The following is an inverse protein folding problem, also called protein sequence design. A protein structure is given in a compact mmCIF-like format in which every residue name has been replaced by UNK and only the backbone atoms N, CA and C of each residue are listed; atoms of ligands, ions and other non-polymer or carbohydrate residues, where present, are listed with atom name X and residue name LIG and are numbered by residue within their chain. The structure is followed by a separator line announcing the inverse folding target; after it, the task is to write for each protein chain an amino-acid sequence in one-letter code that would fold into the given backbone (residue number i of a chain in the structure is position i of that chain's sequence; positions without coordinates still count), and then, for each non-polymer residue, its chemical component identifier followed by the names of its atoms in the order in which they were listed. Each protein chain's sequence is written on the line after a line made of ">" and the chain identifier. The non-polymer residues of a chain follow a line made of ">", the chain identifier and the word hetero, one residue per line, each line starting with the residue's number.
data_IF_929046499926
#
_entry.id   IF_929046499926
#
_cell.length_a   1.000
_cell.length_b   1.000
_cell.length_c   1.000
_cell.angle_alpha   90.00
_cell.angle_beta   90.00
_cell.angle_gamma   90.00
#
_symmetry.space_group_name_H-M   'P 1'
#
loop_
_entity.id
_entity.type
_entity.pdbx_description
1 polymer ?
#
# COMPACT_ATOMS: atom_id res chain seq x y z
N UNK A 1 1.49 -18.59 -0.17
CA UNK A 1 0.05 -18.74 0.70
C UNK A 1 -0.20 -17.56 0.74
N UNK A 2 -1.61 -17.19 0.93
CA UNK A 2 -2.45 -15.92 0.91
C UNK A 2 -2.36 -15.39 2.42
N UNK A 3 -1.66 -14.18 2.65
CA UNK A 3 -1.32 -13.49 3.86
C UNK A 3 -3.53 -13.37 4.68
N UNK A 4 -3.31 -13.66 5.38
CA UNK A 4 -4.75 -13.73 6.40
C UNK A 4 -4.32 -12.13 6.82
N UNK A 5 -6.22 -11.02 6.61
CA UNK A 5 -5.69 -9.65 7.39
C UNK A 5 -4.42 -8.90 6.82
N UNK A 6 -3.58 -8.88 5.39
CA UNK A 6 -3.10 -8.18 5.86
C UNK A 6 -2.83 -6.31 6.11
N UNK A 7 -1.70 -6.02 6.38
CA UNK A 7 -2.20 -4.76 6.87
C UNK A 7 -2.06 -3.76 5.57
N UNK A 8 -2.29 -2.81 5.45
CA UNK A 8 -2.51 -1.85 4.57
C UNK A 8 -1.39 -1.21 4.61
N UNK A 9 -0.72 -0.81 3.75
CA UNK A 9 0.49 -0.39 3.07
C UNK A 9 1.45 0.99 3.85
N UNK A 10 0.41 1.43 4.31
CA UNK A 10 0.57 2.83 4.60
C UNK A 10 0.79 3.06 5.99
N UNK A 11 0.50 1.35 6.54
CA UNK A 11 0.52 1.40 8.03
C UNK A 11 2.48 0.87 8.27
N UNK A 12 2.43 0.33 7.14
CA UNK A 12 3.93 -0.32 7.53
C UNK A 12 4.86 0.33 7.26
N UNK A 13 4.59 1.73 6.01
CA UNK A 13 5.55 2.71 5.40
C UNK A 13 5.86 3.18 6.48
N UNK A 14 4.37 3.80 7.43
CA UNK A 14 4.99 4.60 9.11
C UNK A 14 5.52 3.89 10.23
N UNK A 15 5.40 2.38 10.33
CA UNK A 15 6.39 1.62 11.05
C UNK A 15 7.37 1.05 10.41
N UNK A 16 7.47 0.82 10.02
CA UNK A 16 8.66 0.62 9.39
C UNK A 16 10.13 1.03 8.32
N UNK A 17 9.78 2.31 7.99
CA UNK A 17 10.52 2.99 7.15
C UNK A 17 10.12 4.91 8.05
N UNK A 18 9.45 4.94 8.39
CA UNK A 18 9.20 6.42 9.19
C UNK A 18 9.65 6.43 10.31
N UNK A 19 9.24 5.82 11.36
CA UNK A 19 9.06 6.10 12.87
C UNK A 19 11.02 5.41 13.00
N UNK A 20 11.41 4.08 12.54
CA UNK A 20 12.88 3.86 12.63
C UNK A 20 13.40 4.91 12.43
N UNK A 21 14.02 5.90 11.34
CA UNK A 21 14.58 6.85 11.08
C UNK A 21 14.23 8.06 11.58
N UNK A 22 12.84 8.41 12.19
CA UNK A 22 12.35 9.47 13.23
C UNK A 22 12.59 10.52 12.44
N UNK A 23 11.67 10.29 11.28
CA UNK A 23 11.09 11.58 10.24
C UNK A 23 10.26 11.96 9.95
N UNK A 24 9.89 12.87 10.18
CA UNK A 24 8.39 13.69 9.80
C UNK A 24 8.16 13.47 9.01
N UNK A 25 6.30 13.63 8.84
CA UNK A 25 5.76 13.90 7.48
C UNK A 25 6.08 14.58 6.81
N UNK A 26 6.46 15.63 7.04
CA UNK A 26 7.13 16.87 5.89
C UNK A 26 8.07 16.45 5.45
N UNK A 27 9.51 15.96 6.26
CA UNK A 27 10.49 15.39 5.39
C UNK A 27 10.20 14.51 4.51
N UNK A 28 9.51 13.64 4.68
CA UNK A 28 9.15 12.51 4.02
C UNK A 28 8.26 12.72 2.67
N UNK A 29 7.32 13.67 2.68
CA UNK A 29 6.37 14.28 1.46
C UNK A 29 7.24 15.26 0.52
N UNK A 30 8.44 15.69 1.35
CA UNK A 30 9.47 16.36 0.32
C UNK A 30 10.38 15.90 -0.29
N UNK A 31 10.98 14.89 0.46
CA UNK A 31 11.73 13.34 0.10
C UNK A 31 11.04 13.32 -1.45
N UNK A 32 9.69 12.44 -0.87
CA UNK A 32 9.19 12.51 -2.22
C UNK A 32 8.12 13.05 -3.32
N UNK A 33 8.49 13.93 -3.03
CA UNK A 33 8.16 14.95 -3.71
C UNK A 33 6.88 15.13 -3.82
N UNK A 34 5.79 14.93 -2.98
CA UNK A 34 4.55 15.21 -2.87
C UNK A 34 3.79 15.94 -1.73
N UNK A 35 2.30 16.18 -1.95
CA UNK A 35 2.03 17.31 -0.86
C UNK A 35 2.31 16.43 0.50
N UNK A 36 2.14 16.88 1.72
CA UNK A 36 1.89 16.40 3.10
C UNK A 36 0.45 15.70 3.31
N UNK A 37 -0.31 16.11 2.95
CA UNK A 37 -1.72 15.91 2.68
C UNK A 37 -1.77 14.24 1.52
N UNK A 38 -1.38 14.35 1.04
CA UNK A 38 -1.24 12.87 -0.10
C UNK A 38 -0.44 12.18 0.88
N UNK A 39 0.68 12.06 1.83
CA UNK A 39 1.53 10.81 2.34
C UNK A 39 0.27 10.93 3.26
N UNK A 40 0.01 11.70 4.03
CA UNK A 40 -0.55 12.01 5.43
C UNK A 40 -2.06 11.21 4.95
N UNK A 41 -2.72 11.22 3.72
CA UNK A 41 -3.84 10.18 3.65
C UNK A 41 -3.38 8.15 3.24
N UNK A 42 -2.10 8.11 2.80
CA UNK A 42 -1.90 7.03 2.94
C UNK A 42 -1.56 6.50 4.23
N UNK A 43 -0.71 7.31 5.07
CA UNK A 43 -0.02 7.15 6.41
C UNK A 43 -1.69 6.73 7.46
N UNK A 44 -2.58 7.13 7.27
CA UNK A 44 -3.99 6.83 7.92
C UNK A 44 -4.52 6.18 6.99
N UNK A 45 -4.64 5.43 6.30
CA UNK A 45 -5.33 4.17 5.78
C UNK A 45 -6.33 4.47 5.00
N UNK A 46 -5.87 5.71 4.33
CA UNK A 46 -7.40 6.82 3.60
C UNK A 46 -6.96 6.61 2.05
N UNK A 47 -5.73 5.91 1.97
CA UNK A 47 -5.76 6.05 0.56
C UNK A 47 -4.72 5.15 -0.05
N UNK A 48 -4.69 4.24 -1.10
CA UNK A 48 -4.02 3.29 -1.13
C UNK A 48 -2.69 3.70 -1.74
N UNK A 49 -1.65 2.84 -2.10
CA UNK A 49 -0.59 3.15 -2.81
C UNK A 49 -0.23 3.28 -4.44
N UNK A 50 -0.26 4.46 -5.04
CA UNK A 50 -0.28 4.20 -6.52
C UNK A 50 0.94 3.58 -6.79
N UNK A 51 1.22 2.87 -8.15
CA UNK A 51 2.06 3.16 -8.91
C UNK A 51 3.13 4.27 -9.12
N UNK A 52 2.86 5.30 -9.38
CA UNK A 52 3.49 6.32 -9.49
C UNK A 52 4.40 6.92 -7.82
N UNK A 53 3.83 6.45 -6.65
CA UNK A 53 3.52 6.66 -5.18
C UNK A 53 4.96 5.29 -4.57
N UNK A 54 4.67 4.32 -5.20
CA UNK A 54 5.24 3.02 -4.88
C UNK A 54 7.25 3.38 -5.56
N UNK A 55 6.99 3.85 -7.21
CA UNK A 55 8.49 4.42 -7.65
C UNK A 55 8.98 5.31 -6.63
N UNK A 56 8.14 6.24 -5.95
CA UNK A 56 8.71 7.13 -5.77
C UNK A 56 9.20 6.82 -4.09
N UNK A 57 8.65 5.43 -3.24
CA UNK A 57 8.87 4.88 -2.43
C UNK A 57 9.83 4.62 -2.61
N UNK A 58 9.70 3.40 -3.80
CA UNK A 58 11.42 2.60 -3.74
C UNK A 58 12.63 3.34 -3.97
N UNK A 59 12.34 4.82 -4.43
CA UNK A 59 13.56 5.92 -4.65
C UNK A 59 13.99 6.17 -3.36
N UNK A 60 13.43 6.47 -2.66
CA UNK A 60 13.60 6.96 -1.51
C UNK A 60 13.51 6.31 -0.35
N UNK A 61 13.37 5.07 -0.07
CA UNK A 61 13.48 3.91 0.93
C UNK A 61 14.64 2.98 0.53
N UNK A 62 14.89 2.76 -0.48
CA UNK A 62 16.07 1.96 -1.28
C UNK A 62 15.39 0.41 -1.15
N UNK A 63 13.98 0.22 -1.50
CA UNK A 63 13.02 -0.65 -1.79
C UNK A 63 12.70 -1.16 -2.78
N UNK A 64 11.99 -1.78 -3.79
CA UNK A 64 11.36 -1.77 -5.06
C UNK A 64 10.00 -1.78 -5.31
N UNK A 65 9.23 -0.80 -6.42
CA UNK A 65 7.91 -0.43 -6.73
C UNK A 65 7.00 -1.79 -6.60
N UNK A 66 7.37 -2.84 -6.92
CA UNK A 66 6.77 -4.25 -7.00
C UNK A 66 6.71 -4.41 -5.51
N UNK A 67 7.24 -4.29 -4.67
CA UNK A 67 7.05 -4.90 -3.27
C UNK A 67 5.94 -3.90 -2.22
N UNK A 68 5.83 -2.93 -2.75
CA UNK A 68 4.60 -1.87 -2.47
C UNK A 68 3.51 -2.16 -3.05
N UNK A 69 3.41 -2.50 -4.41
CA UNK A 69 2.52 -2.71 -4.83
C UNK A 69 2.05 -3.83 -4.56
N UNK A 70 2.63 -5.13 -4.16
CA UNK A 70 2.37 -6.30 -3.89
C UNK A 70 1.51 -5.85 -2.68
N UNK A 71 2.04 -5.64 -1.70
CA UNK A 71 1.32 -5.32 -0.53
C UNK A 71 -0.10 -4.46 -0.39
N UNK A 72 0.16 -3.69 -1.23
CA UNK A 72 -1.21 -2.67 -1.98
C UNK A 72 -2.31 -3.91 -2.58
N UNK A 73 -1.81 -4.88 -3.20
CA UNK A 73 -2.70 -6.00 -3.79
C UNK A 73 -3.20 -6.67 -2.57
N UNK A 74 -2.44 -7.68 -2.22
CA UNK A 74 -2.77 -8.64 -0.75
C UNK A 74 -3.52 -7.63 0.04
N UNK A 75 -3.56 -6.21 0.56
CA UNK A 75 -4.29 -5.55 1.10
C UNK A 75 -6.02 -5.52 0.48
N UNK A 76 -5.81 -4.37 -0.86
CA UNK A 76 -7.09 -4.85 -1.50
C UNK A 76 -7.96 -6.10 -1.70
N UNK A 77 -7.05 -7.19 -2.08
CA UNK A 77 -7.75 -8.40 -2.36
C UNK A 77 -8.29 -8.76 -1.17
N UNK A 78 -7.63 -8.53 -0.24
CA UNK A 78 -8.53 -9.06 1.37
C UNK A 78 -9.79 -8.10 1.90
N UNK A 79 -9.49 -6.63 1.71
CA UNK A 79 -10.49 -5.80 1.60
C UNK A 79 -11.80 -6.64 0.75
N UNK A 80 -11.51 -6.90 -0.19
CA UNK A 80 -12.31 -7.37 -1.43
C UNK A 80 -13.32 -8.65 -1.42
N UNK A 81 -12.66 -9.47 -1.13
CA UNK A 81 -13.08 -10.92 -0.34
C UNK A 81 -14.04 -10.43 0.73
N UNK A 82 -13.43 -9.75 1.90
CA UNK A 82 -14.43 -9.73 2.51
C UNK A 82 -15.85 -8.98 2.81
N UNK A 83 -15.75 -8.07 1.67
CA UNK A 83 -16.50 -6.87 1.16
C UNK A 83 -17.87 -7.94 0.12
N UNK A 84 -16.94 -8.61 -0.95
CA UNK A 84 -17.99 -9.57 -1.83
C UNK A 84 -18.21 -10.66 -1.23
N UNK A 85 -17.68 -11.46 -0.37
CA UNK A 85 -18.10 -12.44 0.15
C UNK A 85 -18.36 -13.67 -0.78
N UNK A 86 -19.45 -14.69 -0.83
CA UNK A 86 -19.76 -15.48 -1.59
C UNK A 86 -20.26 -15.57 -3.08
N UNK A 87 -20.07 -14.36 -3.52
CA UNK A 87 -20.04 -14.11 -4.93
C UNK A 87 -20.48 -15.90 -5.53
N UNK A 88 -21.83 -16.09 -5.90
CA UNK A 88 -21.75 -17.82 -7.12
C UNK A 88 -21.58 -16.62 -8.30
N UNK A 89 -20.09 -16.98 -8.59
CA UNK A 89 -19.92 -16.91 -10.50
C UNK A 89 -19.66 -18.19 -10.99
N UNK A 90 -20.49 -18.48 -12.08
CA UNK A 90 -20.20 -19.34 -13.14
C UNK A 90 -18.70 -19.89 -13.99
N UNK A 91 -18.16 -20.80 -13.47
CA UNK A 91 -17.08 -20.72 -14.02
C UNK A 91 -16.87 -21.08 -15.25
N UNK A 92 -15.94 -20.59 -16.37
CA UNK A 92 -16.25 -20.32 -18.16
C UNK A 92 -15.27 -21.66 -18.54
N UNK A 93 -15.53 -22.43 -19.35
CA UNK A 93 -14.37 -23.11 -19.17
C UNK A 93 -14.59 -23.11 -21.20
N UNK A 94 -13.43 -23.50 -21.69
CA UNK A 94 -13.19 -23.31 -23.33
C UNK A 94 -13.71 -24.69 -23.35
N UNK A 95 -14.96 -24.98 -24.42
CA UNK A 95 -14.77 -26.13 -25.07
C UNK A 95 -14.19 -26.94 -25.78
#
# INVERSE_FOLDING_TARGET
>A
MKMHNPPHPGEVLKELCIEPLNLTITEVAEALGVSRKTLSAILNCRAGISPEMAIRLGKAFGTTAESWLNQQMQYDLWQAEQAVGNVEVKRLSVA
#
